data_IF_236012150635
#
_entry.id   IF_236012150635
#
_cell.length_a   1.000
_cell.length_b   1.000
_cell.length_c   1.000
_cell.angle_alpha   90.00
_cell.angle_beta   90.00
_cell.angle_gamma   90.00
#
_symmetry.space_group_name_H-M   'P 1'
#
loop_
_entity.id
_entity.type
_entity.pdbx_description
1 polymer ?
#
# COMPACT_ATOMS: atom_id res chain seq x y z
N UNK A 1 54.36 1.45 -17.34
CA UNK A 1 52.63 1.71 -17.08
C UNK A 1 52.17 1.56 -17.95
N UNK A 2 50.89 0.64 -17.92
CA UNK A 2 49.80 0.41 -18.93
C UNK A 2 48.87 0.82 -18.24
N UNK A 3 48.02 1.94 -18.55
CA UNK A 3 46.38 1.56 -17.73
C UNK A 3 45.46 1.01 -18.10
N UNK A 4 45.27 0.36 -17.33
CA UNK A 4 43.81 0.07 -17.12
C UNK A 4 42.33 0.95 -17.25
N UNK A 5 41.78 1.48 -18.56
CA UNK A 5 40.64 1.64 -18.49
C UNK A 5 39.26 0.67 -18.15
N UNK A 6 38.92 1.59 -16.67
CA UNK A 6 37.81 0.28 -15.87
C UNK A 6 36.55 1.47 -16.54
N UNK A 7 35.74 0.37 -17.52
CA UNK A 7 34.15 0.89 -17.93
C UNK A 7 33.67 0.59 -16.49
N UNK A 8 33.56 1.98 -16.74
CA UNK A 8 31.83 2.12 -15.60
C UNK A 8 30.71 1.78 -15.99
N UNK A 9 29.88 0.33 -15.70
CA UNK A 9 29.38 0.05 -15.69
C UNK A 9 27.55 0.57 -14.65
N UNK A 10 27.48 2.02 -14.99
CA UNK A 10 26.39 3.10 -14.13
C UNK A 10 25.02 1.63 -14.59
N UNK A 11 24.87 0.82 -13.48
CA UNK A 11 23.58 0.31 -12.87
C UNK A 11 21.92 0.67 -13.65
N UNK A 12 21.26 0.49 -14.81
CA UNK A 12 20.14 0.62 -14.87
C UNK A 12 18.73 -0.06 -14.01
N UNK A 13 19.31 -0.51 -12.91
CA UNK A 13 18.11 -1.35 -12.56
C UNK A 13 17.55 -0.69 -11.35
N UNK A 14 16.58 0.83 -11.46
CA UNK A 14 16.48 1.54 -10.19
C UNK A 14 15.24 1.77 -10.69
N UNK A 15 14.66 1.46 -12.03
CA UNK A 15 13.44 1.98 -12.06
C UNK A 15 12.50 1.39 -11.78
N UNK A 16 12.47 -0.31 -12.13
CA UNK A 16 11.50 -1.63 -12.04
C UNK A 16 11.87 -1.65 -11.17
N UNK A 17 12.70 -1.64 -9.70
CA UNK A 17 12.88 -2.00 -8.02
C UNK A 17 11.33 -1.11 -7.35
N UNK A 18 10.72 0.05 -7.82
CA UNK A 18 10.50 0.57 -7.20
C UNK A 18 8.49 0.47 -7.25
N UNK A 19 8.46 0.18 -8.52
CA UNK A 19 7.06 -0.50 -9.01
C UNK A 19 6.67 -1.72 -7.95
N UNK A 20 7.41 -2.67 -8.05
CA UNK A 20 6.96 -3.98 -7.01
C UNK A 20 6.85 -4.00 -5.42
N UNK A 21 7.10 -2.50 -4.86
CA UNK A 21 7.13 -1.97 -3.33
C UNK A 21 5.22 -1.45 -3.68
N UNK A 22 4.69 -0.97 -5.36
CA UNK A 22 3.60 -0.61 -5.02
C UNK A 22 2.07 -1.84 -5.33
N UNK A 23 3.05 -2.96 -6.03
CA UNK A 23 2.46 -4.51 -5.72
C UNK A 23 1.87 -4.86 -4.43
N UNK A 24 3.06 -4.68 -3.51
CA UNK A 24 3.11 -5.15 -2.17
C UNK A 24 2.13 -4.76 -1.21
N UNK A 25 1.41 -3.86 -1.36
CA UNK A 25 0.35 -3.19 -0.49
C UNK A 25 -1.28 -2.99 -1.28
N UNK A 26 -2.34 -3.10 -0.81
CA UNK A 26 -3.78 -2.95 -1.01
C UNK A 26 -3.62 -1.08 -2.01
N UNK A 27 -4.16 -1.73 -2.84
CA UNK A 27 -4.52 -0.34 -3.84
C UNK A 27 -3.35 0.27 -4.70
N UNK A 28 -2.07 -0.01 -3.92
CA UNK A 28 -0.83 1.08 -4.64
C UNK A 28 -0.73 1.34 -5.44
N UNK A 29 -0.96 0.40 -6.80
CA UNK A 29 -0.95 1.18 -8.23
C UNK A 29 -2.21 2.15 -8.47
N UNK A 30 -2.92 2.40 -7.37
CA UNK A 30 -4.34 3.76 -7.92
C UNK A 30 -3.55 4.55 -7.47
N UNK A 31 -4.14 5.46 -8.05
CA UNK A 31 -4.34 6.91 -7.26
C UNK A 31 -5.28 7.33 -5.98
N UNK A 32 -5.05 7.41 -5.04
CA UNK A 32 -6.15 8.01 -3.91
C UNK A 32 -6.61 8.97 -4.34
N UNK A 33 -7.93 9.14 -3.30
CA UNK A 33 -8.67 10.13 -3.84
C UNK A 33 -8.37 11.51 -3.12
N UNK A 34 -7.54 11.99 -2.81
CA UNK A 34 -6.37 13.02 -2.63
C UNK A 34 -5.32 13.45 -3.76
N UNK A 35 -5.21 12.19 -4.55
CA UNK A 35 -4.50 12.52 -5.22
C UNK A 35 -2.50 12.13 -5.17
N UNK A 36 -2.84 11.10 -4.33
CA UNK A 36 -1.60 10.56 -4.25
C UNK A 36 -1.49 9.08 -4.81
N UNK A 37 -0.18 9.29 -5.51
CA UNK A 37 0.37 7.66 -6.57
C UNK A 37 0.87 7.58 -5.81
N UNK A 38 2.16 7.80 -4.65
CA UNK A 38 3.32 7.57 -4.11
C UNK A 38 3.04 7.75 -3.10
N UNK A 39 2.28 7.26 -2.08
CA UNK A 39 2.27 6.94 -0.31
C UNK A 39 3.48 7.07 0.77
N UNK A 40 4.57 6.08 -0.18
CA UNK A 40 5.75 5.94 0.64
C UNK A 40 6.69 7.35 0.58
N UNK A 41 6.58 8.20 -0.49
CA UNK A 41 6.75 9.63 -0.52
C UNK A 41 6.59 10.49 -0.17
N UNK A 42 7.02 11.50 0.69
CA UNK A 42 6.75 13.43 0.55
C UNK A 42 6.40 13.56 -0.58
N UNK A 43 6.78 13.57 -1.84
CA UNK A 43 6.14 13.60 -3.26
C UNK A 43 5.22 12.78 -3.42
N UNK A 44 3.99 12.94 -3.70
CA UNK A 44 2.96 12.19 -3.82
C UNK A 44 3.17 11.85 -5.25
N UNK A 45 4.08 12.16 -6.02
CA UNK A 45 4.07 11.32 -7.22
C UNK A 45 5.65 10.27 -7.46
N UNK A 46 6.23 10.52 -6.27
CA UNK A 46 7.57 9.82 -6.30
C UNK A 46 8.57 10.13 -5.59
N UNK A 47 9.53 9.86 -5.42
CA UNK A 47 10.73 10.54 -5.15
C UNK A 47 10.94 10.83 -3.96
N UNK A 48 11.92 11.45 -3.19
CA UNK A 48 12.69 12.01 -2.19
C UNK A 48 12.21 11.43 -0.95
N UNK A 49 11.90 12.22 -0.12
CA UNK A 49 11.81 11.68 1.25
C UNK A 49 10.95 10.80 1.70
N UNK A 50 11.08 9.59 2.36
CA UNK A 50 10.28 8.87 3.07
C UNK A 50 9.25 9.69 3.98
N UNK A 51 7.91 9.30 3.61
CA UNK A 51 6.53 9.58 4.83
C UNK A 51 6.86 8.19 5.92
N UNK A 52 6.48 8.70 7.23
CA UNK A 52 6.21 7.92 7.98
C UNK A 52 5.60 6.44 7.70
N UNK A 53 4.72 5.88 6.66
CA UNK A 53 4.19 5.12 5.96
C UNK A 53 5.24 4.11 5.53
N UNK A 54 5.97 5.23 4.41
CA UNK A 54 7.37 4.39 3.81
C UNK A 54 8.21 4.22 5.10
N UNK A 55 8.80 4.85 6.10
CA UNK A 55 9.18 4.47 7.19
C UNK A 55 9.03 3.07 7.72
N UNK A 56 7.39 3.10 7.93
CA UNK A 56 7.18 2.10 8.67
C UNK A 56 7.14 0.30 7.60
N UNK A 57 6.46 0.97 6.83
CA UNK A 57 6.99 -0.33 5.35
C UNK A 57 8.17 -1.18 5.40
N UNK A 58 9.01 -0.28 4.86
CA UNK A 58 10.68 -0.44 4.95
C UNK A 58 10.84 -0.99 6.50
N UNK A 59 11.09 -0.68 7.52
CA UNK A 59 11.11 -0.94 8.66
C UNK A 59 10.90 -2.62 8.84
N UNK A 60 9.45 -2.88 7.90
CA UNK A 60 8.61 -4.20 8.21
C UNK A 60 9.20 -4.89 7.12
N UNK A 61 9.99 -5.07 6.80
CA UNK A 61 10.22 -5.13 5.16
C UNK A 61 9.98 -5.31 4.03
N UNK A 62 9.62 -4.62 3.86
CA UNK A 62 8.72 -4.06 2.44
C UNK A 62 7.21 -5.49 2.18
N UNK A 63 6.80 -5.26 3.15
CA UNK A 63 5.58 -6.31 3.15
C UNK A 63 4.54 -5.20 3.97
N UNK A 64 3.05 -6.04 3.00
CA UNK A 64 1.93 -5.80 3.92
C UNK A 64 1.76 -7.02 5.43
N UNK A 65 2.41 -6.46 6.52
CA UNK A 65 2.17 -7.55 7.48
C UNK A 65 1.05 -6.39 8.33
N UNK A 66 0.43 -7.55 9.27
CA UNK A 66 -0.76 -7.10 9.76
C UNK A 66 -0.24 -5.82 10.89
N UNK A 67 0.88 -5.93 11.46
CA UNK A 67 1.74 -4.67 11.83
C UNK A 67 1.44 -3.48 11.42
N UNK A 68 2.01 -3.88 9.95
CA UNK A 68 1.63 -2.02 9.06
C UNK A 68 0.71 -1.97 9.15
N UNK A 69 -0.42 -2.69 8.73
CA UNK A 69 -2.09 -2.67 8.04
C UNK A 69 -2.65 -2.01 9.66
N UNK A 70 -2.46 -2.26 10.82
CA UNK A 70 -3.46 -1.92 12.27
C UNK A 70 -2.66 -0.41 12.22
N UNK A 71 -1.33 -0.48 11.55
CA UNK A 71 -0.54 1.25 12.30
C UNK A 71 -1.09 2.64 11.58
N UNK A 72 -1.26 3.62 12.09
CA UNK A 72 -1.60 4.50 11.95
C UNK A 72 -0.78 5.94 11.70
N UNK A 73 0.14 5.79 10.56
CA UNK A 73 1.36 5.78 10.21
C UNK A 73 1.82 7.54 10.30
N UNK A 74 0.60 8.08 9.73
CA UNK A 74 1.11 9.41 9.64
C UNK A 74 -0.10 10.03 10.72
N UNK A 75 -0.57 9.57 11.40
CA UNK A 75 -1.29 10.21 12.79
C UNK A 75 -2.34 11.14 12.21
N UNK A 76 -3.72 10.36 11.40
CA UNK A 76 -4.61 11.44 10.76
C UNK A 76 -5.80 10.73 11.61
N UNK A 77 -5.58 9.22 12.20
CA UNK A 77 -6.77 8.34 13.03
C UNK A 77 -7.49 7.57 12.20
N UNK A 78 -6.79 7.32 11.23
CA UNK A 78 -7.08 5.86 10.23
C UNK A 78 -5.79 5.27 10.23
N UNK A 79 -5.99 3.74 10.44
CA UNK A 79 -5.18 2.79 10.28
C UNK A 79 -4.51 2.99 8.54
N UNK A 80 -3.57 2.27 8.08
CA UNK A 80 -3.11 2.17 7.11
C UNK A 80 -4.16 1.29 6.18
N UNK A 81 -4.88 -0.13 6.21
CA UNK A 81 -5.35 -1.15 6.26
C UNK A 81 -6.83 0.24 5.91
N UNK A 82 -7.46 0.96 7.07
CA UNK A 82 -8.31 1.16 6.26
C UNK A 82 -8.28 2.38 5.19
N UNK A 83 -7.24 2.94 4.97
CA UNK A 83 -6.98 4.00 4.21
C UNK A 83 -6.89 3.33 2.84
N UNK A 84 -6.13 2.60 3.08
CA UNK A 84 -5.83 1.34 1.08
C UNK A 84 -6.78 0.74 1.17
N UNK A 85 -7.73 0.50 1.78
CA UNK A 85 -8.90 -0.50 1.14
C UNK A 85 -8.75 -1.86 2.10
N UNK A 86 -7.85 -2.47 2.81
CA UNK A 86 -8.02 -3.50 3.37
C UNK A 86 -8.37 -3.62 5.31
N UNK A 87 -9.26 -2.67 5.97
CA UNK A 87 -9.77 -2.58 7.36
C UNK A 87 -9.95 -3.86 8.07
N UNK A 88 -9.39 -4.52 7.74
CA UNK A 88 -9.82 -5.97 8.42
C UNK A 88 -8.20 -6.65 8.82
N UNK A 89 -7.24 -5.93 7.66
CA UNK A 89 -5.93 -6.40 7.83
C UNK A 89 -5.49 -7.94 7.14
N UNK A 90 -6.78 -8.12 6.29
CA UNK A 90 -6.51 -9.96 5.63
C UNK A 90 -6.26 -9.66 4.08
N UNK A 91 -5.68 -8.78 3.51
CA UNK A 91 -5.56 -8.68 2.38
C UNK A 91 -4.23 -9.47 2.18
N UNK A 92 -3.90 -10.02 1.16
CA UNK A 92 -3.08 -10.92 0.56
C UNK A 92 -3.00 -10.62 -1.30
N UNK A 93 -1.42 -10.20 -1.31
CA UNK A 93 -1.44 -9.97 -3.06
C UNK A 93 -2.43 -10.22 -4.17
N UNK A 94 -2.77 -9.39 -4.83
CA UNK A 94 -3.63 -9.93 -5.91
C UNK A 94 -4.93 -9.97 -5.77
N UNK A 95 -5.41 -10.14 -4.26
CA UNK A 95 -7.18 -10.30 -3.49
C UNK A 95 -7.42 -8.74 -3.99
N UNK A 96 -8.76 -8.55 -4.24
CA UNK A 96 -9.41 -7.52 -4.13
C UNK A 96 -9.35 -6.59 -2.98
N UNK A 97 -10.05 -4.71 -3.32
CA UNK A 97 -9.75 -4.14 -2.27
C UNK A 97 -11.06 -3.48 -2.34
N UNK A 98 -10.94 -2.23 -0.91
CA UNK A 98 -11.94 -1.91 -0.58
C UNK A 98 -11.78 -0.41 -2.34
N UNK A 99 -12.49 0.81 -2.51
CA UNK A 99 -12.17 1.46 -3.37
C UNK A 99 -11.96 2.64 -2.46
N UNK A 100 -12.02 3.99 -2.97
CA UNK A 100 -12.19 5.45 -2.68
C UNK A 100 -10.43 5.56 -1.55
N UNK A 101 -9.17 5.08 -2.10
CA UNK A 101 -8.23 4.81 -0.91
C UNK A 101 -8.18 5.95 -0.39
N UNK A 102 -7.22 6.61 0.74
CA UNK A 102 -6.73 7.37 0.93
C UNK A 102 -5.19 7.28 1.31
N UNK A 103 -4.55 8.56 1.47
CA UNK A 103 -3.09 8.30 1.50
C UNK A 103 -2.64 7.97 3.18
N UNK A 104 -1.98 7.03 3.45
CA UNK A 104 -1.30 6.61 4.51
C UNK A 104 0.00 7.08 5.18
N UNK A 105 0.54 8.07 4.22
CA UNK A 105 1.69 8.80 4.40
C UNK A 105 1.50 10.42 4.42
N UNK A 106 0.61 10.81 4.41
CA UNK A 106 0.15 12.18 4.34
C UNK A 106 -1.45 12.48 4.58
N UNK A 107 -0.87 13.32 5.69
CA UNK A 107 -2.41 13.15 6.46
C UNK A 107 -3.72 14.10 5.74
N UNK A 108 -4.66 12.82 5.94
CA UNK A 108 -6.15 13.41 6.02
C UNK A 108 -6.75 13.85 6.76
N UNK A 109 -7.91 14.97 6.38
CA UNK A 109 -9.38 15.33 7.63
C UNK A 109 -10.44 14.90 7.56
N UNK A 110 -10.18 13.80 8.48
CA UNK A 110 -11.30 12.55 8.36
C UNK A 110 -12.29 13.30 9.64
N UNK A 111 -13.62 13.41 9.34
CA UNK A 111 -14.64 13.58 10.57
C UNK A 111 -14.90 12.09 11.21
N UNK A 112 -15.50 11.96 12.14
CA UNK A 112 -15.94 10.84 13.22
C UNK A 112 -16.62 10.23 12.59
N UNK A 113 -17.76 10.49 11.69
CA UNK A 113 -18.14 9.58 10.98
C UNK A 113 -17.64 9.01 9.66
N UNK A 114 -16.72 9.75 9.21
CA UNK A 114 -15.67 8.83 8.48
C UNK A 114 -14.44 8.16 8.62
N UNK A 115 -13.74 8.38 9.84
CA UNK A 115 -13.50 7.48 10.83
C UNK A 115 -14.03 5.87 11.04
N UNK A 116 -15.54 6.32 11.56
CA UNK A 116 -16.26 4.84 12.03
C UNK A 116 -16.66 3.69 10.48
N UNK A 117 -16.75 4.88 9.42
CA UNK A 117 -17.15 4.27 8.26
C UNK A 117 -15.81 3.31 7.68
N UNK A 118 -14.47 3.56 8.17
CA UNK A 118 -13.83 3.22 7.22
C UNK A 118 -13.71 1.91 8.63
N UNK A 119 -14.26 1.70 9.25
CA UNK A 119 -13.60 0.58 10.18
C UNK A 119 -14.27 -0.60 9.52
N UNK A 120 -13.59 -2.13 10.07
CA UNK A 120 -13.77 -3.07 9.39
C UNK A 120 -14.73 -3.57 9.64
N UNK A 121 -15.65 -4.29 9.27
CA UNK A 121 -17.29 -4.88 9.28
C UNK A 121 -17.31 -6.32 9.13
N UNK A 122 -18.49 -6.64 9.33
CA UNK A 122 -18.72 -8.10 9.10
C UNK A 122 -19.38 -8.14 7.19
N UNK A 123 -20.06 -7.15 6.81
CA UNK A 123 -20.18 -7.07 5.59
C UNK A 123 -18.69 -7.22 4.89
N UNK A 124 -17.67 -6.57 5.16
CA UNK A 124 -16.17 -6.17 4.60
C UNK A 124 -15.84 -8.14 4.50
N UNK A 125 -15.83 -8.52 5.41
CA UNK A 125 -15.46 -10.44 5.80
C UNK A 125 -16.00 -10.90 5.10
N UNK A 126 -17.73 -11.01 4.94
CA UNK A 126 -18.77 -11.91 3.67
C UNK A 126 -18.66 -11.76 2.23
N UNK A 127 -18.23 -10.39 2.31
CA UNK A 127 -18.16 -10.24 0.96
C UNK A 127 -17.06 -10.63 0.35
N UNK A 128 -16.03 -10.81 1.07
CA UNK A 128 -14.44 -11.32 0.32
C UNK A 128 -14.41 -12.42 0.49
N UNK A 129 -15.06 -13.30 1.21
CA UNK A 129 -15.58 -14.81 1.15
C UNK A 129 -16.47 -15.39 0.56
N UNK A 130 -17.73 -14.55 0.45
CA UNK A 130 -18.36 -15.47 -1.42
C UNK A 130 -17.74 -14.75 -2.15
N UNK A 131 -16.62 -13.84 -2.76
CA UNK A 131 -15.75 -13.58 -4.34
C UNK A 131 -15.05 -14.71 -4.32
N UNK A 132 -13.75 -15.66 -3.32
CA UNK A 132 -13.23 -16.20 -3.17
C UNK A 132 -13.91 -17.48 -3.72
N UNK A 133 -15.10 -18.00 -3.05
CA UNK A 133 -16.01 -19.46 -3.64
C UNK A 133 -16.08 -19.22 -5.21
N UNK A 134 -16.06 -18.12 -6.11
CA UNK A 134 -17.12 -18.54 -7.01
C UNK A 134 -15.94 -17.95 -8.30
N UNK A 135 -14.28 -18.53 -7.85
CA UNK A 135 -13.17 -18.67 -8.97
C UNK A 135 -13.11 -19.83 -8.69
N UNK A 136 -13.31 -20.94 -7.79
CA UNK A 136 -12.58 -22.27 -8.18
C UNK A 136 -13.77 -22.93 -8.91
N UNK A 137 -13.59 -23.61 -10.21
CA UNK A 137 -14.31 -24.04 -11.07
C UNK A 137 -14.21 -25.51 -10.76
N UNK A 138 -15.42 -25.96 -10.04
CA UNK A 138 -16.07 -27.74 -9.76
C UNK A 138 -15.72 -28.23 -10.98
N UNK A 139 -13.92 -29.06 -10.77
CA UNK A 139 -13.73 -30.57 -11.40
C UNK A 139 -14.20 -31.11 -10.80
N UNK A 140 -15.80 -31.61 -11.53
CA UNK A 140 -15.85 -33.30 -11.18
C UNK A 140 -14.37 -34.26 -12.08
#
# INVERSE_FOLDING_TARGET
MKAYFVAACMSAASVLAYDIYRLRIPNGLTTTTDGVSAVGHVNKYGRGRATPFGRDFERLGGKWTQELCEKDSDGDGATNGQELGDPCCTWKVGRPVLKDPTSPGHKNSFTQAQLSALKCTDDTIASREKKQRHGVPDEL
#
